data_IF_245387588683
#
_entry.id   IF_245387588683
#
_cell.length_a   1.000
_cell.length_b   1.000
_cell.length_c   1.000
_cell.angle_alpha   90.00
_cell.angle_beta   90.00
_cell.angle_gamma   90.00
#
_symmetry.space_group_name_H-M   'P 1'
#
loop_
_entity.id
_entity.type
_entity.pdbx_description
1 polymer ?
#
# COMPACT_ATOMS: atom_id res chain seq x y z
N UNK A 1 -11.08 11.54 0.46
CA UNK A 1 -11.13 10.59 1.61
C UNK A 1 -11.21 11.72 3.06
N UNK A 2 -10.59 11.08 3.88
CA UNK A 2 -10.38 11.91 5.19
C UNK A 2 -8.76 12.09 4.91
N UNK A 3 -8.20 13.10 5.81
CA UNK A 3 -6.83 12.97 6.07
C UNK A 3 -6.33 12.74 7.45
N UNK A 4 -5.20 12.15 7.41
CA UNK A 4 -4.56 11.78 8.82
C UNK A 4 -2.99 12.53 8.95
N UNK A 5 -2.99 12.73 10.11
CA UNK A 5 -1.66 13.08 10.62
C UNK A 5 -0.33 12.64 10.12
N UNK A 6 -0.36 11.42 10.22
CA UNK A 6 0.74 10.08 9.27
C UNK A 6 1.39 9.66 10.62
N UNK A 7 1.03 8.69 10.92
CA UNK A 7 1.47 7.75 12.19
C UNK A 7 3.34 7.84 12.29
N UNK A 8 3.56 7.59 10.90
CA UNK A 8 5.22 7.26 10.32
C UNK A 8 5.11 7.98 9.50
N UNK A 9 5.89 9.31 9.38
CA UNK A 9 5.85 9.84 8.34
C UNK A 9 7.23 9.76 7.12
N UNK A 10 7.92 9.02 7.50
CA UNK A 10 9.54 8.94 6.95
C UNK A 10 9.17 7.56 6.45
N UNK A 11 7.99 6.76 6.15
CA UNK A 11 7.73 5.75 5.98
C UNK A 11 7.98 5.34 4.14
N UNK A 12 8.87 4.61 3.90
CA UNK A 12 9.83 4.54 2.69
C UNK A 12 10.35 3.82 2.41
N UNK A 13 11.06 2.71 0.82
CA UNK A 13 11.80 1.58 0.61
C UNK A 13 13.19 2.41 1.70
N UNK A 14 13.25 0.85 2.47
CA UNK A 14 14.25 0.65 3.25
C UNK A 14 14.05 0.87 4.91
N UNK A 15 12.68 1.55 4.77
CA UNK A 15 12.18 2.20 6.49
C UNK A 15 11.23 1.18 6.86
N UNK A 16 11.21 -0.35 6.88
CA UNK A 16 10.11 -1.31 7.15
C UNK A 16 9.31 -1.09 8.04
N UNK A 17 8.34 -1.85 7.86
CA UNK A 17 6.87 -1.96 9.20
C UNK A 17 6.75 -3.17 9.05
N UNK A 18 6.81 -3.80 10.00
CA UNK A 18 5.99 -5.18 10.48
C UNK A 18 4.12 -4.70 10.73
N UNK A 19 3.36 -5.77 9.94
CA UNK A 19 1.88 -5.22 9.63
C UNK A 19 1.30 -6.93 10.25
N UNK A 20 0.49 -6.68 11.37
CA UNK A 20 0.12 -7.77 11.90
C UNK A 20 -1.75 -7.25 11.77
N UNK A 21 -2.50 -8.51 11.73
CA UNK A 21 -3.76 -8.27 10.99
C UNK A 21 -4.73 -9.22 11.77
N UNK A 22 -5.87 -9.02 12.18
CA UNK A 22 -6.79 -9.48 12.62
C UNK A 22 -7.93 -9.88 11.66
N UNK A 23 -8.47 -10.80 11.54
CA UNK A 23 -10.04 -11.33 10.52
C UNK A 23 -9.40 -10.55 9.22
N UNK A 24 -10.20 -9.69 8.94
CA UNK A 24 -10.17 -9.03 7.46
C UNK A 24 -9.00 -7.70 7.39
N UNK A 25 -8.50 -7.59 8.70
CA UNK A 25 -7.12 -6.93 8.36
C UNK A 25 -6.11 -7.62 7.88
N UNK A 26 -5.67 -8.88 8.20
CA UNK A 26 -5.11 -9.50 7.31
C UNK A 26 -5.11 -9.59 5.37
N UNK A 27 -6.19 -9.72 5.38
CA UNK A 27 -6.58 -9.45 3.56
C UNK A 27 -6.21 -7.62 3.27
N UNK A 28 -6.88 -6.93 4.05
CA UNK A 28 -6.45 -5.52 3.86
C UNK A 28 -4.79 -5.21 3.87
N UNK A 29 -4.07 -5.95 4.58
CA UNK A 29 -2.19 -5.71 4.64
C UNK A 29 -1.70 -6.42 3.45
N UNK A 30 -2.67 -7.53 2.46
CA UNK A 30 -2.10 -8.31 2.00
C UNK A 30 -1.90 -7.37 0.52
N UNK A 31 -3.14 -6.64 0.11
CA UNK A 31 -3.95 -5.94 -0.26
C UNK A 31 -2.64 -4.69 -0.64
N UNK A 32 -2.59 -4.04 0.36
CA UNK A 32 -1.56 -2.74 0.46
C UNK A 32 -0.65 -3.08 0.28
N UNK A 33 0.06 -4.42 0.67
CA UNK A 33 1.25 -4.72 0.06
C UNK A 33 1.48 -4.72 -1.49
N UNK A 34 0.30 -5.49 -2.04
CA UNK A 34 0.43 -6.28 -3.53
C UNK A 34 0.48 -4.16 -4.07
N UNK A 35 -0.58 -3.51 -3.59
CA UNK A 35 -0.22 -2.41 -4.10
C UNK A 35 1.24 -1.45 -4.42
N UNK A 36 1.85 -1.77 -3.21
CA UNK A 36 2.82 -1.39 -2.79
C UNK A 36 3.88 -1.42 -4.21
N UNK A 37 3.58 -2.63 -4.14
CA UNK A 37 4.85 -3.63 -4.98
C UNK A 37 4.57 -3.43 -6.45
N UNK A 38 2.98 -3.40 -7.14
CA UNK A 38 2.79 -3.74 -8.43
C UNK A 38 1.79 -2.16 -8.64
N UNK A 39 1.58 -1.36 -7.78
CA UNK A 39 0.60 -0.41 -7.98
C UNK A 39 -0.53 -1.03 -8.66
N UNK A 40 -1.57 -0.29 -9.17
CA UNK A 40 -2.79 -0.28 -9.90
C UNK A 40 -2.48 0.08 -11.51
N UNK A 41 -2.46 -0.93 -12.36
CA UNK A 41 -2.60 -0.37 -13.93
C UNK A 41 -3.84 -0.18 -14.40
N UNK A 42 -5.11 -0.20 -13.42
CA UNK A 42 -6.18 0.76 -14.38
C UNK A 42 -5.83 2.12 -13.69
N UNK A 43 -5.44 2.68 -12.65
CA UNK A 43 -5.86 3.73 -11.97
C UNK A 43 -4.26 4.14 -13.04
N UNK A 44 -3.13 3.91 -13.76
CA UNK A 44 -1.96 4.27 -14.73
C UNK A 44 -2.40 4.49 -15.51
N UNK A 45 -3.27 3.50 -16.25
CA UNK A 45 -3.97 3.89 -17.90
C UNK A 45 -4.56 4.75 -17.77
N UNK A 46 -5.57 4.96 -16.79
CA UNK A 46 -6.42 5.94 -16.21
C UNK A 46 -5.87 7.40 -16.86
N UNK A 47 -4.76 7.47 -15.82
CA UNK A 47 -4.02 8.96 -15.44
C UNK A 47 -3.31 8.99 -16.88
N UNK A 48 -2.96 8.02 -17.64
CA UNK A 48 -2.14 8.46 -19.09
C UNK A 48 -3.21 9.20 -20.51
N UNK A 49 -4.28 8.18 -20.21
CA UNK A 49 -5.58 8.82 -20.65
C UNK A 49 -6.09 10.03 -20.68
N UNK A 50 -6.28 10.35 -19.36
CA UNK A 50 -7.21 11.40 -18.72
C UNK A 50 -6.23 12.60 -17.90
N UNK A 51 -4.99 12.29 -18.11
CA UNK A 51 -4.07 13.15 -17.18
C UNK A 51 -4.16 13.30 -15.73
N UNK A 52 -3.93 14.18 -14.65
CA UNK A 52 -4.24 14.67 -13.50
C UNK A 52 -3.25 14.05 -12.73
N UNK A 53 -3.70 13.98 -11.51
CA UNK A 53 -2.54 13.96 -10.18
C UNK A 53 -2.93 12.11 -9.96
N UNK A 54 -2.26 11.22 -9.75
CA UNK A 54 -2.37 10.11 -9.17
C UNK A 54 -1.72 9.52 -7.85
N UNK A 55 -2.18 8.98 -7.22
CA UNK A 55 -1.51 8.38 -6.00
C UNK A 55 -0.13 7.69 -5.89
N UNK A 56 0.68 8.05 -4.89
CA UNK A 56 1.88 7.21 -5.31
C UNK A 56 2.00 5.66 -4.08
N UNK A 57 0.37 5.33 -3.96
CA UNK A 57 0.31 3.89 -3.86
C UNK A 57 -0.29 3.13 -4.98
N UNK A 58 -0.78 4.10 -6.26
CA UNK A 58 -1.17 3.04 -6.94
C UNK A 58 -0.04 2.97 -8.97
N UNK A 59 1.22 3.99 -8.42
CA UNK A 59 1.90 3.90 -9.63
C UNK A 59 3.38 2.48 -9.17
N UNK A 60 3.79 1.30 -7.85
CA UNK A 60 4.02 0.56 -7.99
C UNK A 60 5.42 0.95 -7.53
N UNK A 61 6.12 0.01 -7.25
CA UNK A 61 7.62 0.19 -7.39
C UNK A 61 8.00 0.54 -5.65
N UNK A 62 7.51 0.36 -4.97
CA UNK A 62 7.79 1.14 -3.32
C UNK A 62 7.65 -0.66 -2.54
N UNK A 63 8.59 -1.11 -2.94
CA UNK A 63 9.49 -2.64 -2.58
C UNK A 63 10.61 -2.32 -1.38
N UNK A 64 10.71 -3.14 -0.43
CA UNK A 64 10.92 -2.68 0.57
C UNK A 64 10.74 -1.79 1.45
N UNK A 65 9.91 -1.94 2.03
CA UNK A 65 8.90 -0.78 3.00
C UNK A 65 8.47 -2.03 4.02
N UNK A 66 7.70 -3.23 3.71
CA UNK A 66 7.28 -3.92 4.42
C UNK A 66 8.09 -5.00 4.74
N UNK A 67 8.55 -5.33 6.50
CA UNK A 67 9.50 -6.16 6.22
C UNK A 67 8.54 -7.73 6.90
N UNK A 68 7.45 -7.86 7.40
CA UNK A 68 6.53 -8.92 7.47
C UNK A 68 5.34 -8.77 7.40
N UNK A 69 4.20 -9.64 7.33
CA UNK A 69 2.67 -10.02 7.39
C UNK A 69 2.39 -10.84 8.18
N UNK A 70 1.81 -10.64 9.47
CA UNK A 70 1.24 -12.15 10.36
C UNK A 70 -0.19 -11.87 10.22
N UNK A 71 -1.05 -12.54 9.93
CA UNK A 71 -2.53 -12.70 10.09
C UNK A 71 -2.87 -13.55 10.91
N UNK A 72 -4.09 -12.91 12.00
CA UNK A 72 -4.74 -14.02 13.15
C UNK A 72 -6.03 -13.53 12.62
N UNK A 73 -6.68 -15.17 12.67
CA UNK A 73 -8.01 -15.43 12.30
C UNK A 73 -8.75 -15.06 11.10
N UNK A 74 -7.66 -14.70 9.55
CA UNK A 74 -7.91 -14.01 8.80
C UNK A 74 -8.70 -14.82 8.14
N UNK A 75 -9.99 -15.12 6.99
CA UNK A 75 -10.70 -15.36 6.26
C UNK A 75 -9.73 -15.67 4.98
#
# INVERSE_FOLDING_TARGET
GKTYEGVYKDWKPGQKVHLVGHSMGGQTIRQLEALLRNGNPEEIAYQKEHGGDISPLFTGNNDNMVSSITTLGTP
#
